data_IF_395199200977
#
_entry.id   IF_395199200977
#
_cell.length_a   1.000
_cell.length_b   1.000
_cell.length_c   1.000
_cell.angle_alpha   90.00
_cell.angle_beta   90.00
_cell.angle_gamma   90.00
#
_symmetry.space_group_name_H-M   'P 1'
#
loop_
_entity.id
_entity.type
_entity.pdbx_description
1 polymer ?
#
# COMPACT_ATOMS: atom_id res chain seq x y z
N UNK A 1 -36.99 -23.72 63.27
CA UNK A 1 -36.99 -24.46 62.20
C UNK A 1 -37.80 -23.80 60.55
N UNK A 2 -36.69 -23.76 59.62
CA UNK A 2 -37.11 -22.32 58.65
C UNK A 2 -36.21 -22.28 57.74
N UNK A 3 -36.02 -23.35 57.10
CA UNK A 3 -34.61 -23.68 55.73
C UNK A 3 -34.64 -22.82 54.70
N UNK A 4 -33.30 -22.37 54.21
CA UNK A 4 -32.65 -22.77 53.20
C UNK A 4 -33.45 -22.23 52.01
N UNK A 5 -32.78 -20.97 51.27
CA UNK A 5 -32.78 -21.32 50.13
C UNK A 5 -31.97 -19.82 48.81
N UNK A 6 -30.72 -19.88 48.56
CA UNK A 6 -30.26 -18.95 47.67
C UNK A 6 -31.21 -19.07 46.21
N UNK A 7 -31.94 -17.92 45.98
CA UNK A 7 -33.40 -18.49 44.95
C UNK A 7 -31.57 -17.45 43.74
N UNK A 8 -31.36 -18.47 43.08
CA UNK A 8 -30.53 -18.14 41.46
C UNK A 8 -31.65 -17.19 40.99
N UNK A 9 -30.79 -15.95 39.95
CA UNK A 9 -32.08 -14.60 39.48
C UNK A 9 -32.55 -15.91 38.41
N UNK A 10 -34.11 -15.46 37.93
CA UNK A 10 -34.56 -16.99 37.27
C UNK A 10 -33.99 -16.54 35.51
N UNK A 11 -33.81 -17.68 34.84
CA UNK A 11 -33.21 -17.80 33.37
C UNK A 11 -34.20 -16.73 32.64
N UNK A 12 -35.42 -16.59 32.22
CA UNK A 12 -36.23 -15.53 32.10
C UNK A 12 -35.83 -13.85 31.57
N UNK A 13 -34.76 -13.54 32.57
CA UNK A 13 -34.70 -12.12 32.71
C UNK A 13 -33.38 -12.57 31.15
N UNK A 14 -32.80 -13.23 31.17
CA UNK A 14 -31.47 -13.25 30.58
C UNK A 14 -32.22 -12.91 28.72
N UNK A 15 -32.98 -13.88 28.67
CA UNK A 15 -33.59 -14.21 27.07
C UNK A 15 -34.55 -12.57 26.87
N UNK A 16 -35.05 -12.39 28.13
CA UNK A 16 -35.50 -10.51 27.54
C UNK A 16 -34.75 -9.36 27.50
N UNK A 17 -33.40 -9.41 28.34
CA UNK A 17 -32.37 -8.17 28.06
C UNK A 17 -31.97 -8.85 26.64
N UNK A 18 -31.61 -9.90 26.15
CA UNK A 18 -30.59 -10.41 25.07
C UNK A 18 -31.50 -9.36 23.66
N UNK A 19 -33.17 -9.50 23.46
CA UNK A 19 -34.57 -9.73 22.72
C UNK A 19 -34.00 -8.22 22.47
N UNK A 20 -34.40 -7.24 24.06
CA UNK A 20 -34.10 -5.88 23.84
C UNK A 20 -32.76 -4.98 23.09
N UNK A 21 -32.01 -6.08 23.35
CA UNK A 21 -30.73 -5.67 22.45
C UNK A 21 -30.81 -5.57 21.25
N UNK A 22 -31.28 -6.79 20.95
CA UNK A 22 -31.32 -6.80 19.17
C UNK A 22 -32.16 -6.01 18.38
N UNK A 23 -33.25 -5.09 19.71
CA UNK A 23 -34.07 -4.61 18.90
C UNK A 23 -33.55 -3.13 18.46
N UNK A 24 -32.63 -3.00 19.77
CA UNK A 24 -31.94 -1.43 19.74
C UNK A 24 -30.86 -1.53 18.79
N UNK A 25 -29.69 -2.57 18.36
CA UNK A 25 -28.85 -2.95 17.13
C UNK A 25 -29.59 -2.57 15.92
N UNK A 26 -30.99 -3.15 15.69
CA UNK A 26 -31.85 -3.04 14.57
C UNK A 26 -32.53 -1.90 14.23
N UNK A 27 -32.38 -0.87 15.14
CA UNK A 27 -33.02 0.52 14.94
C UNK A 27 -32.26 1.50 14.51
N UNK A 28 -31.02 1.03 15.19
CA UNK A 28 -29.54 1.68 15.04
C UNK A 28 -28.90 1.50 13.64
N UNK A 29 -29.17 0.69 12.83
CA UNK A 29 -28.57 0.23 11.53
C UNK A 29 -29.69 0.57 10.54
N UNK A 30 -30.93 0.86 10.84
CA UNK A 30 -31.48 1.85 10.03
C UNK A 30 -31.06 3.12 9.29
N UNK A 31 -30.77 3.26 7.83
CA UNK A 31 -30.04 4.59 7.60
C UNK A 31 -31.45 5.64 7.87
N UNK A 32 -31.37 6.94 7.93
CA UNK A 32 -31.96 7.63 7.79
C UNK A 32 -32.33 8.27 6.61
N UNK A 33 -32.70 7.84 5.63
CA UNK A 33 -32.96 8.04 4.19
C UNK A 33 -33.83 8.44 4.18
N UNK A 34 -34.41 9.86 4.36
CA UNK A 34 -35.68 10.47 4.06
C UNK A 34 -35.95 10.12 2.52
N UNK A 35 -37.40 10.22 1.88
CA UNK A 35 -37.65 10.83 0.92
C UNK A 35 -38.14 9.57 0.09
N UNK A 36 -39.62 8.91 -0.39
CA UNK A 36 -39.71 8.20 -1.68
C UNK A 36 -40.36 9.30 -2.64
N UNK A 37 -39.22 8.97 -3.60
CA UNK A 37 -39.81 9.54 -4.90
C UNK A 37 -39.19 8.66 -6.01
N UNK A 38 -40.23 8.49 -6.60
CA UNK A 38 -40.21 7.29 -7.90
C UNK A 38 -39.71 7.75 -9.34
N UNK A 39 -38.17 7.11 -8.87
CA UNK A 39 -37.75 7.22 -10.29
C UNK A 39 -37.11 5.64 -10.14
N UNK A 40 -36.33 5.24 -11.41
CA UNK A 40 -36.01 3.64 -11.41
C UNK A 40 -34.74 3.64 -10.27
N UNK A 41 -34.32 2.74 -9.99
CA UNK A 41 -33.13 2.03 -9.37
C UNK A 41 -31.77 3.01 -9.68
N UNK A 42 -31.65 3.78 -8.69
CA UNK A 42 -30.38 4.52 -8.49
C UNK A 42 -29.22 3.59 -7.83
N UNK A 43 -28.96 2.31 -8.91
CA UNK A 43 -27.79 1.66 -8.59
C UNK A 43 -26.46 2.27 -7.92
N UNK A 44 -25.69 3.59 -8.27
CA UNK A 44 -24.65 4.51 -7.99
C UNK A 44 -24.94 5.48 -7.12
N UNK A 45 -25.91 5.35 -6.42
CA UNK A 45 -26.16 6.24 -5.59
C UNK A 45 -26.24 7.99 -5.76
N UNK A 46 -26.34 9.12 -5.47
CA UNK A 46 -26.87 10.21 -5.76
C UNK A 46 -25.68 11.19 -5.14
N UNK A 47 -25.11 11.30 -6.24
CA UNK A 47 -23.80 12.78 -5.96
C UNK A 47 -24.19 14.14 -5.92
N UNK A 48 -23.57 14.77 -4.65
CA UNK A 48 -23.79 16.26 -4.50
C UNK A 48 -22.87 17.09 -4.75
N UNK A 49 -22.81 18.58 -4.84
CA UNK A 49 -21.47 19.26 -4.98
C UNK A 49 -20.11 19.14 -4.29
N UNK A 50 -20.49 18.55 -2.80
CA UNK A 50 -19.62 17.87 -1.87
C UNK A 50 -18.69 16.56 -2.14
N UNK A 51 -18.90 16.12 -3.32
CA UNK A 51 -18.88 14.63 -3.58
C UNK A 51 -17.77 14.94 -4.68
N UNK A 52 -17.06 16.40 -5.62
CA UNK A 52 -16.38 16.49 -6.53
C UNK A 52 -15.07 16.24 -6.69
N UNK A 53 -14.45 16.28 -5.02
CA UNK A 53 -13.08 15.55 -4.97
C UNK A 53 -12.74 13.78 -5.42
N UNK A 54 -14.17 13.37 -4.71
CA UNK A 54 -14.07 12.03 -4.69
C UNK A 54 -14.49 11.32 -5.98
N UNK A 55 -15.25 11.85 -6.88
CA UNK A 55 -15.48 11.98 -8.01
C UNK A 55 -15.06 12.57 -9.28
N UNK A 56 -13.88 13.06 -8.75
CA UNK A 56 -12.85 13.57 -9.34
C UNK A 56 -12.39 12.84 -10.81
N UNK A 57 -11.93 11.62 -10.71
CA UNK A 57 -10.88 10.50 -11.45
C UNK A 57 -12.60 10.64 -12.01
N UNK A 58 -13.73 9.93 -12.65
CA UNK A 58 -14.89 10.02 -13.00
C UNK A 58 -15.08 10.98 -14.32
N UNK A 59 -15.12 12.65 -13.22
CA UNK A 59 -15.50 13.23 -13.85
C UNK A 59 -14.50 13.84 -14.82
N UNK A 60 -13.33 13.67 -14.52
CA UNK A 60 -11.99 13.48 -15.63
C UNK A 60 -12.04 12.86 -17.00
N UNK A 61 -12.53 12.06 -17.00
CA UNK A 61 -12.63 10.98 -17.96
C UNK A 61 -13.91 11.62 -18.82
N UNK A 62 -15.21 11.77 -17.85
CA UNK A 62 -16.24 12.43 -18.68
C UNK A 62 -15.84 13.61 -19.18
N UNK A 63 -15.42 14.45 -19.09
CA UNK A 63 -14.67 15.72 -19.62
C UNK A 63 -13.96 15.26 -21.02
N UNK A 64 -13.09 14.26 -21.15
CA UNK A 64 -11.89 13.86 -21.93
C UNK A 64 -12.66 13.22 -22.75
N UNK A 65 -13.55 12.25 -22.56
CA UNK A 65 -14.42 11.62 -23.72
C UNK A 65 -15.52 11.83 -24.28
N UNK A 66 -16.41 12.82 -23.17
CA UNK A 66 -17.59 12.95 -23.83
C UNK A 66 -17.61 14.75 -24.14
N UNK A 67 -16.98 15.87 -23.24
CA UNK A 67 -16.67 16.67 -23.70
C UNK A 67 -15.53 16.93 -24.42
N UNK A 68 -14.65 16.15 -24.75
CA UNK A 68 -13.21 16.45 -25.41
C UNK A 68 -12.51 17.68 -24.83
N UNK A 69 -12.57 17.57 -23.60
CA UNK A 69 -11.65 19.02 -22.89
C UNK A 69 -10.85 18.41 -21.89
N UNK A 70 -9.58 19.09 -21.74
CA UNK A 70 -9.00 18.73 -20.93
C UNK A 70 -8.85 19.99 -19.52
N UNK A 71 -9.32 18.96 -18.27
CA UNK A 71 -9.27 20.08 -17.17
C UNK A 71 -8.90 20.69 -16.96
N UNK A 72 -7.23 20.98 -17.35
CA UNK A 72 -6.18 21.83 -17.27
C UNK A 72 -6.53 23.03 -18.03
N UNK A 73 -7.22 22.90 -19.02
CA UNK A 73 -7.94 23.83 -19.83
C UNK A 73 -8.61 24.86 -19.19
N UNK A 74 -9.39 24.74 -17.98
CA UNK A 74 -10.49 24.87 -18.11
C UNK A 74 -10.64 26.26 -16.34
N UNK A 75 -11.21 27.30 -16.65
CA UNK A 75 -10.77 27.64 -15.36
C UNK A 75 -12.05 27.22 -14.23
N UNK A 76 -11.73 27.48 -13.13
CA UNK A 76 -12.48 26.75 -11.90
C UNK A 76 -13.80 27.10 -11.88
N UNK A 77 -14.45 28.40 -12.22
CA UNK A 77 -15.88 28.29 -12.21
C UNK A 77 -16.63 27.26 -13.24
N UNK A 78 -15.98 27.10 -14.56
CA UNK A 78 -16.18 26.53 -15.94
C UNK A 78 -16.34 25.07 -15.49
N UNK A 79 -15.35 24.34 -14.53
CA UNK A 79 -14.95 23.07 -14.13
C UNK A 79 -15.90 22.86 -13.19
N UNK A 80 -16.85 23.71 -12.27
CA UNK A 80 -18.11 23.71 -11.44
C UNK A 80 -19.18 23.75 -12.59
N UNK A 81 -19.63 24.10 -13.28
CA UNK A 81 -20.78 24.12 -14.46
C UNK A 81 -20.49 22.96 -15.03
N UNK A 82 -19.65 22.07 -15.47
CA UNK A 82 -19.66 21.10 -16.21
C UNK A 82 -19.68 20.21 -15.18
N UNK A 83 -19.11 20.22 -13.64
CA UNK A 83 -19.47 19.24 -12.60
C UNK A 83 -21.11 19.02 -12.51
N UNK A 84 -21.77 20.04 -12.45
CA UNK A 84 -23.25 20.30 -12.68
C UNK A 84 -23.94 19.45 -13.93
N UNK A 85 -23.69 19.54 -14.82
CA UNK A 85 -23.85 19.05 -15.61
C UNK A 85 -23.50 17.52 -15.43
N UNK A 86 -22.32 16.82 -15.30
CA UNK A 86 -22.22 15.74 -14.87
C UNK A 86 -23.19 14.86 -13.67
N UNK A 87 -23.44 15.99 -12.73
CA UNK A 87 -23.95 15.33 -11.39
C UNK A 87 -25.79 15.03 -12.14
N UNK A 88 -26.30 16.12 -13.20
CA UNK A 88 -27.25 15.54 -13.62
C UNK A 88 -27.23 13.95 -14.43
N UNK A 89 -26.43 14.12 -15.30
CA UNK A 89 -26.16 12.93 -15.88
C UNK A 89 -25.88 11.61 -14.72
N UNK A 90 -25.03 11.92 -13.90
CA UNK A 90 -24.89 10.30 -13.10
C UNK A 90 -26.39 10.24 -11.90
N UNK A 91 -26.70 11.37 -11.51
CA UNK A 91 -28.23 10.93 -11.06
C UNK A 91 -29.20 10.84 -11.85
N UNK A 92 -29.82 11.32 -12.74
CA UNK A 92 -30.30 10.69 -13.44
C UNK A 92 -30.21 9.30 -14.38
N UNK A 93 -28.60 8.50 -14.13
CA UNK A 93 -28.83 7.64 -15.02
C UNK A 93 -28.67 7.78 -16.55
N UNK A 94 -28.37 8.47 -17.05
CA UNK A 94 -27.85 8.95 -18.77
C UNK A 94 -27.12 8.78 -19.43
N UNK A 95 -25.74 8.72 -18.77
CA UNK A 95 -24.63 8.02 -18.67
C UNK A 95 -24.68 7.33 -20.18
N UNK A 96 -23.94 7.70 -21.22
CA UNK A 96 -23.52 6.44 -22.37
C UNK A 96 -23.34 5.63 -22.64
N UNK A 97 -22.39 4.95 -20.92
CA UNK A 97 -21.81 3.93 -20.52
C UNK A 97 -21.38 4.03 -19.19
N UNK A 98 -21.27 2.64 -18.65
CA UNK A 98 -21.63 2.34 -17.11
C UNK A 98 -20.15 2.52 -16.41
N UNK A 99 -19.74 2.60 -17.00
CA UNK A 99 -17.54 3.02 -16.98
C UNK A 99 -18.44 4.84 -16.19
N UNK A 100 -18.64 5.12 -15.80
CA UNK A 100 -18.50 6.74 -15.65
C UNK A 100 -18.96 6.78 -14.38
N UNK A 101 -19.81 5.93 -13.80
CA UNK A 101 -20.56 5.88 -12.34
C UNK A 101 -19.54 5.23 -11.43
N UNK A 102 -18.45 4.59 -11.87
CA UNK A 102 -17.20 3.97 -11.17
C UNK A 102 -16.27 3.49 -12.66
N UNK A 103 -15.68 4.50 -12.23
CA UNK A 103 -13.98 4.01 -13.40
C UNK A 103 -13.02 3.33 -12.66
N UNK A 104 -12.77 3.48 -10.95
CA UNK A 104 -11.77 2.55 -10.94
C UNK A 104 -12.39 0.85 -10.83
N UNK A 105 -13.25 0.54 -10.42
CA UNK A 105 -14.16 -0.48 -10.93
C UNK A 105 -14.48 -1.03 -12.17
N UNK A 106 -14.44 -0.01 -12.94
CA UNK A 106 -14.52 -1.03 -14.34
C UNK A 106 -13.05 -0.96 -14.79
N UNK A 107 -12.37 -0.54 -14.82
CA UNK A 107 -10.55 -0.90 -14.78
C UNK A 107 -10.41 -1.88 -13.86
N UNK A 108 -10.14 -1.62 -12.79
CA UNK A 108 -9.68 -3.04 -12.22
C UNK A 108 -10.62 -4.59 -12.32
N UNK A 109 -12.01 -4.22 -12.72
CA UNK A 109 -12.80 -5.64 -13.55
C UNK A 109 -11.97 -6.10 -14.90
N UNK A 110 -11.50 -4.99 -15.34
CA UNK A 110 -10.70 -4.88 -16.86
C UNK A 110 -9.77 -5.55 -16.95
N UNK A 111 -8.64 -4.78 -15.87
CA UNK A 111 -7.70 -5.74 -15.95
C UNK A 111 -7.54 -7.57 -15.21
N UNK A 112 -8.13 -7.18 -14.00
CA UNK A 112 -8.75 -8.87 -13.72
C UNK A 112 -9.10 -9.45 -14.76
N UNK A 113 -9.75 -8.77 -15.53
CA UNK A 113 -10.05 -10.37 -17.07
C UNK A 113 -8.92 -10.17 -17.90
N UNK A 114 -8.17 -8.89 -18.50
CA UNK A 114 -7.25 -9.41 -19.12
C UNK A 114 -6.21 -10.51 -18.37
N UNK A 115 -6.18 -10.29 -16.72
CA UNK A 115 -5.41 -11.24 -16.46
C UNK A 115 -5.20 -12.59 -16.21
N UNK A 116 -7.17 -12.84 -16.28
CA UNK A 116 -8.32 -14.30 -15.87
C UNK A 116 -7.36 -15.07 -17.43
N UNK A 117 -7.50 -14.31 -18.55
CA UNK A 117 -7.35 -14.44 -19.89
C UNK A 117 -6.08 -14.49 -20.75
N UNK A 118 -5.07 -14.01 -19.83
CA UNK A 118 -3.69 -14.66 -19.70
C UNK A 118 -3.23 -15.90 -19.15
N UNK A 119 -3.88 -16.29 -17.87
CA UNK A 119 -3.78 -17.40 -17.63
C UNK A 119 -4.60 -18.48 -18.14
N UNK A 120 -5.77 -18.23 -18.38
CA UNK A 120 -6.40 -19.34 -19.34
C UNK A 120 -5.98 -19.43 -20.72
N UNK A 121 -5.31 -18.43 -21.33
CA UNK A 121 -4.66 -18.71 -22.47
C UNK A 121 -3.21 -19.42 -22.09
N UNK A 122 -2.89 -19.09 -20.99
CA UNK A 122 -1.32 -20.21 -20.21
C UNK A 122 -1.76 -21.80 -20.35
N UNK A 123 -3.33 -21.63 -19.82
CA UNK A 123 -3.81 -23.03 -19.74
C UNK A 123 -4.43 -23.81 -21.17
N UNK A 124 -4.80 -23.07 -21.34
CA UNK A 124 -5.00 -23.68 -23.05
C UNK A 124 -4.14 -23.86 -23.86
N UNK A 125 -3.26 -22.63 -24.19
CA UNK A 125 -1.60 -23.23 -24.44
C UNK A 125 -1.40 -24.56 -24.34
N UNK A 126 -1.93 -25.98 -24.23
CA UNK A 126 -1.11 -27.36 -24.37
C UNK A 126 0.17 -26.76 -24.75
N UNK A 127 1.14 -26.64 -24.45
CA UNK A 127 2.44 -26.95 -24.65
C UNK A 127 3.13 -27.04 -25.52
N UNK A 128 3.44 -26.21 -26.44
CA UNK A 128 3.36 -25.81 -27.94
C UNK A 128 4.54 -24.91 -28.41
N UNK A 129 4.99 -24.19 -26.84
CA UNK A 129 5.90 -23.21 -26.72
C UNK A 129 7.43 -24.12 -26.94
N UNK A 130 8.00 -24.15 -27.98
CA UNK A 130 9.23 -24.48 -28.23
C UNK A 130 10.69 -23.46 -28.07
N UNK A 131 10.21 -22.72 -26.66
CA UNK A 131 11.08 -22.13 -25.83
C UNK A 131 11.62 -22.70 -24.57
N UNK A 132 11.73 -23.65 -24.23
CA UNK A 132 12.38 -24.55 -23.37
C UNK A 132 13.62 -24.50 -22.80
N UNK A 133 14.28 -23.84 -24.26
CA UNK A 133 15.96 -23.74 -23.89
C UNK A 133 16.38 -22.16 -23.02
N UNK A 134 15.51 -21.17 -23.76
CA UNK A 134 16.14 -19.85 -23.09
C UNK A 134 15.99 -19.32 -21.76
N UNK A 135 14.49 -20.37 -20.89
CA UNK A 135 14.19 -19.97 -19.92
C UNK A 135 14.88 -21.15 -18.95
N UNK A 136 16.14 -22.10 -19.37
CA UNK A 136 16.54 -23.04 -18.80
C UNK A 136 18.24 -22.15 -18.81
N UNK A 137 18.20 -21.84 -19.75
CA UNK A 137 20.05 -20.90 -19.61
C UNK A 137 19.44 -19.25 -18.98
N UNK A 138 18.50 -18.98 -18.78
CA UNK A 138 18.10 -17.78 -17.53
C UNK A 138 17.96 -18.45 -15.90
N UNK A 139 17.49 -19.56 -15.73
CA UNK A 139 17.89 -20.49 -14.77
C UNK A 139 19.06 -20.48 -14.07
N UNK A 140 20.00 -21.24 -15.08
CA UNK A 140 21.04 -21.36 -15.11
C UNK A 140 22.28 -20.41 -14.85
N UNK A 141 21.75 -19.69 -14.90
CA UNK A 141 22.22 -17.51 -15.19
C UNK A 141 22.44 -17.18 -13.49
N UNK A 142 20.77 -17.16 -13.45
CA UNK A 142 20.60 -17.28 -11.72
C UNK A 142 21.25 -17.94 -10.70
N UNK A 143 20.88 -19.29 -10.81
CA UNK A 143 21.48 -19.90 -10.18
C UNK A 143 23.36 -19.60 -9.77
N UNK A 144 23.99 -19.49 -11.02
CA UNK A 144 25.68 -19.27 -11.27
C UNK A 144 25.71 -17.44 -10.23
N UNK A 145 25.09 -16.60 -10.51
CA UNK A 145 24.91 -15.60 -10.32
C UNK A 145 24.57 -15.59 -8.64
N UNK A 146 23.17 -16.41 -8.56
CA UNK A 146 23.21 -16.31 -6.43
C UNK A 146 24.42 -17.17 -6.26
N UNK A 147 25.38 -17.75 -7.18
CA UNK A 147 26.43 -18.87 -5.94
C UNK A 147 27.49 -17.85 -5.61
N UNK A 148 28.40 -16.91 -7.18
CA UNK A 148 28.68 -16.10 -7.03
C UNK A 148 28.66 -15.16 -5.72
N UNK A 149 27.58 -14.61 -5.48
CA UNK A 149 26.83 -13.84 -4.40
C UNK A 149 27.68 -14.17 -3.20
N UNK A 150 26.55 -15.25 -3.02
CA UNK A 150 26.67 -15.98 -1.29
C UNK A 150 28.36 -15.96 -1.47
N UNK A 151 29.38 -16.58 -2.76
CA UNK A 151 31.27 -16.66 -2.56
C UNK A 151 31.85 -15.14 -1.91
N UNK A 152 31.22 -14.18 -2.79
CA UNK A 152 31.50 -12.75 -2.75
C UNK A 152 31.19 -12.20 -0.92
N UNK A 153 30.21 -12.76 -0.27
CA UNK A 153 29.15 -12.39 0.73
C UNK A 153 30.33 -12.92 1.63
N UNK A 154 30.40 -14.78 1.44
CA UNK A 154 31.60 -15.30 2.09
C UNK A 154 32.91 -14.77 2.44
N UNK A 155 33.42 -14.43 1.47
CA UNK A 155 34.70 -13.51 1.02
C UNK A 155 34.82 -12.24 1.63
N UNK A 156 33.49 -11.38 1.60
CA UNK A 156 33.59 -9.99 2.26
C UNK A 156 33.82 -10.59 4.37
N UNK A 157 32.69 -11.70 4.28
CA UNK A 157 32.96 -12.02 5.94
C UNK A 157 33.72 -12.53 6.74
N UNK A 158 35.06 -13.11 5.66
CA UNK A 158 35.84 -13.48 6.04
C UNK A 158 37.30 -12.67 6.03
N UNK A 159 36.73 -11.75 4.97
CA UNK A 159 37.85 -10.20 5.11
C UNK A 159 37.58 -9.91 6.49
N UNK A 160 35.87 -9.02 6.81
CA UNK A 160 35.66 -8.73 8.30
C UNK A 160 36.74 -9.30 9.07
N UNK A 161 36.89 -10.66 9.23
CA UNK A 161 37.49 -10.97 10.48
C UNK A 161 38.60 -11.04 11.15
N UNK A 162 39.06 -9.90 10.52
CA UNK A 162 41.01 -10.15 10.75
C UNK A 162 41.09 -8.25 10.29
N UNK A 163 41.11 -8.14 8.96
CA UNK A 163 41.93 -6.51 8.83
C UNK A 163 40.02 -5.57 9.06
N UNK A 164 38.87 -5.73 9.22
CA UNK A 164 38.03 -4.75 9.73
C UNK A 164 38.11 -4.53 10.59
N UNK A 165 38.69 -5.72 11.90
CA UNK A 165 39.17 -5.03 13.08
C UNK A 165 40.04 -4.62 13.35
N UNK A 166 41.48 -4.71 12.96
CA UNK A 166 42.03 -3.94 12.76
C UNK A 166 41.84 -2.75 12.04
N UNK A 167 41.15 -2.47 11.19
CA UNK A 167 41.03 -1.13 10.81
C UNK A 167 39.66 0.11 11.72
N UNK A 168 39.39 -1.16 12.64
CA UNK A 168 38.20 -0.46 13.48
C UNK A 168 38.78 -0.03 14.81
N UNK A 169 40.16 -0.63 14.74
CA UNK A 169 40.98 -0.32 16.20
C UNK A 169 41.61 0.60 16.10
N UNK A 170 42.49 0.97 14.57
CA UNK A 170 42.82 2.44 13.83
C UNK A 170 42.32 3.50 13.96
N UNK A 171 40.80 2.71 12.83
CA UNK A 171 40.02 4.16 13.32
C UNK A 171 39.91 4.77 14.35
N UNK A 172 39.52 4.34 15.92
CA UNK A 172 39.28 4.48 16.78
C UNK A 172 40.24 5.48 17.80
N UNK A 173 42.22 4.61 17.43
CA UNK A 173 42.80 5.28 17.76
C UNK A 173 42.94 6.65 17.19
N UNK A 174 43.06 6.97 16.10
CA UNK A 174 42.85 7.96 15.29
C UNK A 174 41.43 8.85 15.93
N UNK A 175 40.29 8.63 16.30
CA UNK A 175 39.36 9.56 16.87
C UNK A 175 40.04 9.95 18.42
N UNK A 176 40.49 9.03 18.87
CA UNK A 176 40.76 9.19 20.28
C UNK A 176 42.41 10.46 19.68
N UNK A 177 43.19 10.27 19.40
CA UNK A 177 44.33 11.15 18.81
C UNK A 177 43.58 12.59 18.58
N UNK A 178 42.61 12.74 17.86
CA UNK A 178 41.72 13.87 17.69
C UNK A 178 41.13 14.42 18.80
N UNK A 179 40.60 13.73 19.77
CA UNK A 179 40.02 14.04 20.81
C UNK A 179 41.29 14.64 21.81
N UNK A 180 42.37 13.95 22.09
CA UNK A 180 43.70 14.72 23.13
C UNK A 180 44.23 16.09 22.46
N UNK A 181 44.15 16.12 20.82
CA UNK A 181 44.68 17.52 19.88
C UNK A 181 43.63 19.03 20.43
N UNK A 182 41.99 18.13 20.78
CA UNK A 182 41.02 19.20 20.96
C UNK A 182 40.75 19.55 22.35
N UNK A 183 41.38 18.59 23.48
CA UNK A 183 42.04 19.00 24.99
C UNK A 183 42.92 19.65 25.12
N UNK A 184 43.76 19.46 24.11
CA UNK A 184 45.13 19.95 24.28
C UNK A 184 46.22 19.22 24.69
N UNK A 185 46.19 18.12 25.06
CA UNK A 185 46.98 17.04 25.54
C UNK A 185 47.77 16.67 23.99
N UNK A 186 48.88 17.52 24.25
CA UNK A 186 49.82 16.80 23.03
C UNK A 186 50.87 16.00 22.81
N UNK A 187 51.11 15.45 24.64
CA UNK A 187 51.51 14.10 24.73
C UNK A 187 51.15 12.74 24.64
N UNK A 188 49.47 13.12 25.03
CA UNK A 188 48.74 11.81 24.51
C UNK A 188 48.40 11.75 23.02
N UNK A 189 48.07 12.66 22.39
CA UNK A 189 47.84 12.39 21.28
C UNK A 189 49.35 12.25 20.18
N UNK A 190 50.58 12.68 20.53
CA UNK A 190 51.79 12.29 20.30
C UNK A 190 52.31 10.53 20.37
N UNK A 191 51.94 9.98 21.29
CA UNK A 191 52.13 8.47 22.08
C UNK A 191 51.29 8.09 21.21
N UNK A 192 49.63 8.35 20.61
CA UNK A 192 48.85 7.59 20.19
C UNK A 192 49.40 7.30 18.49
N UNK A 193 50.25 9.07 17.72
CA UNK A 193 50.40 8.45 16.63
C UNK A 193 51.61 7.83 16.65
N UNK A 194 53.02 7.66 17.67
CA UNK A 194 53.11 6.82 17.61
C UNK A 194 53.38 5.07 17.79
N UNK A 195 52.10 5.13 17.72
CA UNK A 195 51.39 3.74 17.53
C UNK A 195 50.16 3.32 16.46
N UNK A 196 50.15 4.27 15.70
CA UNK A 196 49.35 4.27 14.65
C UNK A 196 50.04 4.02 13.50
N UNK A 197 51.54 4.74 13.18
CA UNK A 197 52.68 4.40 12.59
C UNK A 197 53.21 3.32 12.74
N UNK A 198 53.05 2.54 11.07
CA UNK A 198 54.22 0.76 11.50
C UNK A 198 54.97 1.11 11.01
N UNK A 199 55.88 1.88 10.49
CA UNK A 199 57.14 1.80 9.60
C UNK A 199 57.71 3.22 10.55
N UNK A 200 57.90 2.70 11.82
CA UNK A 200 59.31 3.50 12.93
C UNK A 200 60.24 2.64 13.40
N UNK A 201 61.43 2.37 12.54
CA UNK A 201 62.49 1.27 13.01
C UNK A 201 63.05 2.10 14.39
N UNK A 202 63.01 0.88 14.84
CA UNK A 202 64.16 0.57 16.61
C UNK A 202 65.56 1.41 16.10
#
# INVERSE_FOLDING_TARGET
MGSDRDGAPPENTKREVEDRDIRRKSSREKPSGSGKDSGEEKDYGIIRETDMWNKRPEFTAWLLEVKKVNLESLPPWEEKKMFKDFMEDHNTGTFTSKKYYDIDGYYRLKLEKEMKKGLKKAGISERTVFNDEEQRRLEMQELRERQKEEEVLALKRSMEGGMAQAMKEQARLKEEMVYLYKIGDMEGAAAIQRRLDPDVPM
#
